data_IF_185655549376
#
_entry.id   IF_185655549376
#
_cell.length_a   1.000
_cell.length_b   1.000
_cell.length_c   1.000
_cell.angle_alpha   90.00
_cell.angle_beta   90.00
_cell.angle_gamma   90.00
#
_symmetry.space_group_name_H-M   'P 1'
#
loop_
_entity.id
_entity.type
_entity.pdbx_description
1 polymer ?
#
# COMPACT_ATOMS: atom_id res chain seq x y z
N UNK A 1 13.63 -26.62 60.16
CA UNK A 1 13.09 -25.15 59.25
C UNK A 1 14.23 -24.39 58.41
N UNK A 2 15.44 -24.40 57.92
CA UNK A 2 16.43 -24.29 57.04
C UNK A 2 16.78 -24.96 55.59
N UNK A 3 16.38 -26.58 56.09
CA UNK A 3 16.03 -27.23 54.56
C UNK A 3 14.96 -26.34 54.37
N UNK A 4 13.62 -26.19 54.17
CA UNK A 4 12.52 -25.48 53.80
C UNK A 4 12.56 -24.18 53.18
N UNK A 5 13.30 -23.22 54.20
CA UNK A 5 13.86 -21.91 53.24
C UNK A 5 15.06 -22.22 52.16
N UNK A 6 15.59 -23.32 51.93
CA UNK A 6 16.30 -23.51 51.03
C UNK A 6 15.58 -23.99 49.73
N UNK A 7 14.48 -25.04 49.73
CA UNK A 7 14.00 -25.55 48.82
C UNK A 7 13.04 -24.22 48.22
N UNK A 8 12.68 -23.31 49.33
CA UNK A 8 11.81 -21.91 48.90
C UNK A 8 13.13 -21.32 48.07
N UNK A 9 14.32 -21.20 48.01
CA UNK A 9 15.03 -20.41 47.92
C UNK A 9 15.29 -20.93 45.91
N UNK A 10 15.26 -21.75 46.32
CA UNK A 10 15.89 -22.45 44.48
C UNK A 10 14.59 -22.53 43.94
N UNK A 11 13.02 -22.71 43.95
CA UNK A 11 11.94 -22.35 44.08
C UNK A 11 12.24 -20.75 43.08
N UNK A 12 12.35 -19.93 43.80
CA UNK A 12 12.07 -18.84 43.08
C UNK A 12 13.60 -18.36 42.42
N UNK A 13 14.94 -19.09 42.85
CA UNK A 13 15.50 -18.81 41.82
C UNK A 13 15.31 -19.08 40.33
N UNK A 14 14.79 -20.02 40.25
CA UNK A 14 14.23 -21.18 39.04
C UNK A 14 13.20 -20.19 38.51
N UNK A 15 12.11 -19.41 39.12
CA UNK A 15 11.03 -18.63 38.57
C UNK A 15 11.98 -17.30 38.21
N UNK A 16 13.07 -16.59 38.58
CA UNK A 16 13.96 -15.29 38.41
C UNK A 16 14.42 -16.00 36.79
N UNK A 17 15.26 -17.27 36.89
CA UNK A 17 15.64 -17.63 35.62
C UNK A 17 14.90 -17.77 34.32
N UNK A 18 13.71 -18.37 34.37
CA UNK A 18 12.73 -18.53 33.43
C UNK A 18 12.13 -17.24 32.85
N UNK A 19 12.24 -16.23 34.21
CA UNK A 19 11.77 -14.52 33.56
C UNK A 19 12.92 -13.74 33.24
N UNK A 20 14.26 -14.10 33.60
CA UNK A 20 15.24 -13.47 32.37
C UNK A 20 15.19 -14.34 31.38
N UNK A 21 15.08 -15.44 31.22
CA UNK A 21 15.28 -16.22 30.03
C UNK A 21 13.98 -15.50 28.72
N UNK A 22 12.88 -15.48 29.58
CA UNK A 22 11.75 -14.81 28.82
C UNK A 22 12.14 -13.47 28.55
N UNK A 23 12.39 -12.63 29.88
CA UNK A 23 13.01 -11.17 29.09
C UNK A 23 13.81 -10.71 27.68
N UNK A 24 15.39 -12.02 27.64
CA UNK A 24 16.24 -11.67 27.06
C UNK A 24 15.50 -12.13 25.05
N UNK A 25 14.57 -13.45 25.40
CA UNK A 25 13.96 -13.67 24.30
C UNK A 25 13.03 -12.43 23.66
N UNK A 26 12.29 -11.51 24.46
CA UNK A 26 11.45 -10.28 24.04
C UNK A 26 12.20 -9.51 23.75
N UNK A 27 13.77 -9.19 24.26
CA UNK A 27 14.32 -7.71 23.75
C UNK A 27 15.18 -8.51 22.45
N UNK A 28 15.56 -9.16 22.80
CA UNK A 28 17.11 -9.95 21.25
C UNK A 28 15.88 -9.96 20.39
N UNK A 29 15.48 -11.24 20.59
CA UNK A 29 14.19 -11.53 19.48
C UNK A 29 13.08 -11.00 18.70
N UNK A 30 11.87 -10.83 19.90
CA UNK A 30 11.03 -9.92 19.79
C UNK A 30 11.16 -8.55 19.44
N UNK A 31 12.13 -8.09 20.28
CA UNK A 31 12.49 -6.55 20.23
C UNK A 31 12.43 -6.17 18.88
N UNK A 32 12.74 -6.13 18.17
CA UNK A 32 12.75 -5.59 16.65
C UNK A 32 11.47 -5.57 15.90
N UNK A 33 10.97 -6.88 16.07
CA UNK A 33 9.72 -6.85 16.01
C UNK A 33 8.40 -5.61 16.33
N UNK A 34 8.21 -5.79 17.92
CA UNK A 34 7.91 -5.01 18.08
C UNK A 34 7.88 -3.72 18.04
N UNK A 35 9.29 -3.21 18.09
CA UNK A 35 9.50 -1.57 18.46
C UNK A 35 9.13 -1.35 16.95
N UNK A 36 8.78 -2.52 15.25
CA UNK A 36 8.54 -1.99 13.95
C UNK A 36 6.93 -2.26 13.97
N UNK A 37 5.96 -2.33 15.28
CA UNK A 37 4.91 -3.15 15.56
C UNK A 37 3.76 -1.64 14.71
N UNK A 38 3.04 -1.62 13.98
CA UNK A 38 1.82 -1.01 13.27
C UNK A 38 1.50 -0.06 14.64
N UNK A 39 1.18 -0.48 15.65
CA UNK A 39 0.43 -0.21 17.05
C UNK A 39 1.43 0.33 18.29
N UNK A 40 2.51 0.63 17.39
CA UNK A 40 3.73 1.15 18.86
C UNK A 40 3.47 2.71 18.51
N UNK A 41 2.39 3.15 19.71
CA UNK A 41 2.29 4.78 19.85
C UNK A 41 3.51 5.26 19.94
N UNK A 42 4.66 4.91 20.98
CA UNK A 42 5.85 5.52 21.18
C UNK A 42 6.56 5.80 19.31
N UNK A 43 6.39 4.93 18.94
CA UNK A 43 7.61 5.13 17.20
C UNK A 43 6.97 6.07 16.96
N UNK A 44 5.32 5.94 16.14
CA UNK A 44 4.97 6.91 15.39
C UNK A 44 4.75 8.36 16.11
N UNK A 45 4.81 8.74 17.60
CA UNK A 45 5.18 10.09 18.08
C UNK A 45 6.15 10.70 17.99
N UNK A 46 7.07 9.58 17.48
CA UNK A 46 8.89 10.13 17.69
C UNK A 46 8.47 10.52 16.10
N UNK A 47 7.95 9.72 15.18
CA UNK A 47 8.54 10.01 13.65
C UNK A 47 7.48 11.65 13.15
N UNK A 48 6.14 11.47 14.38
CA UNK A 48 5.96 12.75 13.89
C UNK A 48 6.14 14.21 14.01
N UNK A 49 6.99 14.49 15.08
CA UNK A 49 8.43 15.13 15.08
C UNK A 49 9.50 15.02 13.91
N UNK A 50 9.42 14.19 12.77
CA UNK A 50 10.44 14.18 11.75
C UNK A 50 10.02 14.91 10.94
N UNK A 51 10.45 15.60 10.22
CA UNK A 51 10.71 16.17 8.60
C UNK A 51 10.25 14.94 7.87
N UNK A 52 9.37 14.52 7.65
CA UNK A 52 8.99 13.64 6.30
C UNK A 52 8.92 13.95 4.76
N UNK A 53 10.19 13.09 4.19
CA UNK A 53 10.97 13.89 2.67
C UNK A 53 8.99 13.92 1.56
N UNK A 54 9.46 14.98 0.81
CA UNK A 54 8.41 14.97 0.25
C UNK A 54 8.55 14.24 -1.33
N UNK A 55 7.21 13.93 -1.80
CA UNK A 55 6.93 13.03 -2.85
C UNK A 55 6.67 13.71 -4.07
N UNK A 56 7.21 13.52 -5.02
CA UNK A 56 6.90 13.86 -6.33
C UNK A 56 6.76 13.45 -7.99
N UNK A 57 6.15 13.83 -8.73
CA UNK A 57 6.04 12.92 -10.14
C UNK A 57 7.36 13.33 -10.55
N UNK A 58 7.06 13.11 -12.05
CA UNK A 58 8.54 12.91 -13.09
C UNK A 58 8.53 14.16 -13.15
N UNK A 59 7.97 15.03 -13.40
CA UNK A 59 7.86 16.33 -13.42
C UNK A 59 7.98 17.56 -12.54
N UNK A 60 8.40 17.02 -11.09
CA UNK A 60 8.50 17.85 -9.86
C UNK A 60 7.00 18.42 -9.58
N UNK A 61 6.05 17.79 -9.69
CA UNK A 61 4.47 18.17 -8.87
C UNK A 61 4.63 17.28 -7.87
N UNK A 62 4.21 18.51 -6.68
CA UNK A 62 4.05 17.60 -5.15
C UNK A 62 2.89 17.12 -4.59
N UNK A 63 3.16 15.40 -4.75
CA UNK A 63 2.14 14.65 -4.54
C UNK A 63 1.92 14.65 -2.95
N UNK A 64 2.78 14.58 -2.09
CA UNK A 64 2.44 14.50 -0.74
C UNK A 64 4.18 15.51 0.30
N UNK A 65 3.16 15.89 0.86
CA UNK A 65 4.25 17.14 1.41
C UNK A 65 4.00 17.26 2.71
N UNK A 66 5.16 17.35 4.07
CA UNK A 66 5.19 17.98 5.26
C UNK A 66 4.96 19.23 5.68
N UNK A 67 4.01 19.67 6.36
CA UNK A 67 4.01 20.80 7.01
C UNK A 67 3.70 21.15 8.23
N UNK A 68 4.67 22.18 8.72
CA UNK A 68 4.31 22.40 10.25
C UNK A 68 2.51 23.32 10.47
N UNK A 69 2.01 22.83 11.39
CA UNK A 69 0.73 23.34 11.92
C UNK A 69 0.84 23.64 13.25
N UNK A 70 0.69 24.38 13.81
CA UNK A 70 0.60 24.46 15.40
C UNK A 70 1.76 23.90 16.37
N UNK A 71 3.11 23.61 15.52
CA UNK A 71 3.88 22.70 16.47
C UNK A 71 4.04 21.05 15.65
N UNK A 72 2.56 20.76 14.97
CA UNK A 72 3.01 19.48 14.95
C UNK A 72 2.95 19.10 13.19
N UNK A 73 3.92 18.27 12.76
CA UNK A 73 3.96 18.20 11.67
C UNK A 73 2.99 17.44 11.13
N UNK A 74 2.19 17.81 10.22
CA UNK A 74 0.94 17.10 9.65
C UNK A 74 1.16 17.10 7.91
N UNK A 75 1.56 15.89 7.32
CA UNK A 75 1.30 15.24 6.48
C UNK A 75 0.06 15.82 5.36
N UNK A 76 0.66 16.46 4.38
CA UNK A 76 -0.63 16.95 3.27
C UNK A 76 -0.36 16.20 2.11
N UNK A 77 -1.50 15.96 1.50
CA UNK A 77 -1.47 15.46 -0.40
C UNK A 77 -2.43 16.20 -1.12
N UNK A 78 -1.60 17.34 -1.60
CA UNK A 78 -1.92 18.27 -2.88
C UNK A 78 -3.13 18.03 -3.54
N UNK A 79 -2.97 16.70 -4.32
CA UNK A 79 -3.67 15.70 -5.02
C UNK A 79 -5.17 14.99 -5.02
N UNK A 80 -4.90 14.98 -3.36
CA UNK A 80 -6.37 14.39 -2.58
C UNK A 80 -6.66 13.06 -3.02
N UNK A 81 -7.42 12.72 -3.42
CA UNK A 81 -7.79 11.54 -4.25
C UNK A 81 -6.97 10.64 -5.15
N UNK A 82 -6.52 11.67 -6.07
CA UNK A 82 -6.69 10.95 -7.66
C UNK A 82 -4.87 10.04 -7.45
N UNK A 83 -4.55 10.07 -5.98
CA UNK A 83 -3.18 9.27 -5.95
C UNK A 83 -3.41 8.57 -4.82
N UNK A 84 -4.06 8.56 -3.62
CA UNK A 84 -5.02 7.87 -2.41
C UNK A 84 -4.48 6.58 -2.64
N UNK A 85 -5.26 5.69 -3.58
CA UNK A 85 -5.01 4.54 -3.54
C UNK A 85 -3.84 4.02 -3.95
N UNK A 86 -2.54 5.01 -4.42
CA UNK A 86 -1.27 4.38 -4.75
C UNK A 86 -0.06 4.88 -3.64
N UNK A 87 0.20 6.54 -3.30
CA UNK A 87 0.60 6.74 -2.43
C UNK A 87 -0.05 6.24 -0.91
N UNK A 88 -1.27 6.09 -0.44
CA UNK A 88 -1.66 5.74 0.83
C UNK A 88 -2.22 6.93 1.66
N UNK A 89 -1.81 6.86 2.94
CA UNK A 89 -2.02 7.71 3.68
C UNK A 89 -0.92 7.76 4.99
N UNK A 90 -0.57 8.44 5.69
CA UNK A 90 -0.23 8.52 6.97
C UNK A 90 -0.78 9.29 8.16
N UNK A 91 -1.17 8.24 9.12
CA UNK A 91 -2.33 8.73 9.85
C UNK A 91 -1.61 7.90 12.02
N UNK A 92 -1.53 9.11 12.65
CA UNK A 92 -1.07 8.49 14.24
C UNK A 92 -2.61 7.64 14.81
N UNK A 93 -3.37 7.37 13.82
CA UNK A 93 -4.46 6.60 14.88
C UNK A 93 -4.16 5.09 14.13
N UNK A 94 -5.08 5.50 12.45
CA UNK A 94 -4.85 4.09 11.59
C UNK A 94 -3.16 3.20 10.73
N UNK A 95 -2.25 4.03 10.45
CA UNK A 95 -1.02 4.05 10.70
C UNK A 95 -0.59 4.60 9.24
N UNK A 96 0.31 4.01 8.11
CA UNK A 96 0.71 3.87 7.15
C UNK A 96 0.15 3.18 6.06
N UNK A 97 0.01 3.57 4.51
CA UNK A 97 -0.38 2.30 3.87
C UNK A 97 -0.06 2.99 2.47
N UNK A 98 -0.24 1.87 1.08
CA UNK A 98 0.40 2.42 -0.02
C UNK A 98 2.00 2.77 0.12
N UNK A 99 2.53 3.45 -1.05
CA UNK A 99 3.64 3.84 -1.43
C UNK A 99 4.90 4.51 0.36
N UNK A 100 3.64 5.31 1.18
CA UNK A 100 4.26 5.66 2.47
C UNK A 100 4.21 5.05 3.02
N UNK A 101 4.12 3.73 3.13
CA UNK A 101 4.40 1.93 3.69
C UNK A 101 5.64 1.67 3.19
N UNK A 102 5.82 1.60 2.18
CA UNK A 102 6.80 1.32 1.67
C UNK A 102 8.38 1.73 1.47
N UNK A 103 8.15 2.79 1.55
CA UNK A 103 9.38 3.79 1.46
C UNK A 103 9.58 4.41 3.11
N UNK A 104 8.87 4.42 3.70
CA UNK A 104 8.43 4.65 5.08
C UNK A 104 10.05 4.93 5.75
N UNK A 105 11.22 4.16 5.63
CA UNK A 105 12.37 4.39 6.30
C UNK A 105 12.90 5.27 5.28
N UNK A 106 13.18 5.26 3.75
CA UNK A 106 13.97 6.32 2.98
C UNK A 106 13.12 7.57 3.40
N UNK A 107 11.85 8.14 3.77
CA UNK A 107 10.62 9.41 3.75
C UNK A 107 11.34 10.12 5.13
N UNK A 108 11.52 8.63 5.98
CA UNK A 108 12.18 9.31 7.51
C UNK A 108 13.78 9.47 7.43
N UNK A 109 14.53 9.08 6.75
CA UNK A 109 15.92 9.20 6.20
C UNK A 109 16.60 8.07 7.80
N UNK A 110 15.69 7.08 7.80
CA UNK A 110 16.31 6.06 8.84
C UNK A 110 16.85 5.10 8.16
N UNK A 111 17.95 5.09 7.38
CA UNK A 111 19.11 4.33 6.85
C UNK A 111 19.56 3.39 8.35
N UNK A 112 20.21 2.56 7.81
CA UNK A 112 21.21 1.62 8.65
C UNK A 112 22.69 2.63 8.83
N UNK A 113 22.83 3.28 7.55
CA UNK A 113 24.63 4.06 7.92
C UNK A 113 23.95 5.69 8.90
N UNK A 114 22.71 6.10 9.17
CA UNK A 114 22.34 7.11 9.62
C UNK A 114 22.24 7.25 10.89
N UNK A 115 22.79 6.27 11.76
CA UNK A 115 23.01 6.18 13.31
C UNK A 115 23.76 6.77 13.88
N UNK A 116 24.71 6.79 13.32
CA UNK A 116 26.27 7.39 13.47
C UNK A 116 26.00 9.39 13.33
N UNK A 117 25.65 9.20 12.04
CA UNK A 117 24.86 11.05 11.61
C UNK A 117 23.83 11.53 12.40
N UNK A 118 23.07 10.49 13.04
CA UNK A 118 21.80 11.11 14.20
C UNK A 118 22.65 11.46 15.14
N UNK A 119 23.52 10.95 15.56
CA UNK A 119 24.30 10.79 16.90
C UNK A 119 24.78 12.56 16.81
N UNK A 120 25.61 12.38 15.83
CA UNK A 120 26.22 13.96 15.24
C UNK A 120 25.31 14.96 15.13
N UNK A 121 24.00 14.91 14.37
CA UNK A 121 23.15 15.67 14.11
C UNK A 121 22.29 16.05 15.73
N UNK A 122 22.01 14.88 16.21
CA UNK A 122 21.85 15.49 17.80
C UNK A 122 22.96 16.28 19.09
N UNK A 123 23.76 15.90 18.78
CA UNK A 123 24.96 17.00 18.81
C UNK A 123 24.69 18.49 18.29
N UNK A 124 24.34 18.41 16.62
CA UNK A 124 24.64 19.62 16.16
C UNK A 124 22.94 20.70 16.18
N UNK A 125 22.16 19.93 16.90
CA UNK A 125 20.71 20.78 16.49
C UNK A 125 20.02 20.90 14.89
N UNK A 126 20.50 19.99 14.43
CA UNK A 126 20.54 20.14 12.77
C UNK A 126 18.64 19.33 12.77
N UNK A 127 17.69 19.69 12.48
CA UNK A 127 16.65 19.09 12.08
C UNK A 127 16.79 17.55 11.31
N UNK A 128 16.26 16.92 11.59
CA UNK A 128 16.10 15.49 10.97
C UNK A 128 15.26 15.86 10.14
N UNK A 129 15.45 15.49 8.68
CA UNK A 129 14.92 15.03 7.27
C UNK A 129 14.99 14.14 6.85
N UNK A 130 14.19 13.40 6.63
CA UNK A 130 13.66 12.46 5.48
C UNK A 130 14.22 12.43 4.05
N UNK A 131 13.99 11.91 3.29
CA UNK A 131 14.68 11.79 1.54
C UNK A 131 13.62 11.97 0.76
N UNK A 132 13.44 12.73 -0.21
CA UNK A 132 12.74 12.84 -1.30
C UNK A 132 12.38 12.12 -2.33
N UNK A 133 11.42 11.50 -2.66
CA UNK A 133 10.52 10.35 -3.04
C UNK A 133 10.51 10.83 -4.81
N UNK A 134 11.15 10.83 -6.11
CA UNK A 134 10.42 10.84 -7.41
C UNK A 134 9.94 9.70 -7.86
N UNK A 135 8.75 9.74 -8.28
CA UNK A 135 8.01 8.51 -8.79
C UNK A 135 8.00 8.64 -10.72
N UNK A 136 7.72 8.03 -10.95
CA UNK A 136 7.54 7.61 -12.66
C UNK A 136 6.63 8.12 -13.04
N UNK A 137 5.41 8.33 -12.49
CA UNK A 137 4.20 8.84 -12.67
C UNK A 137 4.18 10.46 -13.47
N UNK A 138 3.20 10.16 -14.27
CA UNK A 138 3.26 11.63 -14.18
C UNK A 138 1.24 12.18 -13.67
N UNK A 139 1.44 13.53 -13.00
CA UNK A 139 0.09 13.82 -12.46
C UNK A 139 -0.80 13.89 -13.56
N UNK A 140 -0.82 14.84 -14.54
CA UNK A 140 -1.65 14.91 -15.46
C UNK A 140 -2.53 13.65 -16.14
N UNK A 141 -1.94 12.33 -16.62
CA UNK A 141 -1.91 11.46 -17.06
C UNK A 141 -2.72 10.69 -15.74
N UNK A 142 -2.47 10.91 -14.54
CA UNK A 142 -3.20 10.60 -13.45
C UNK A 142 -4.42 10.71 -13.02
N UNK A 143 -4.40 12.35 -13.64
CA UNK A 143 -6.11 13.16 -13.41
C UNK A 143 -6.61 12.70 -14.37
N UNK A 144 -5.75 12.36 -15.99
CA UNK A 144 -7.32 12.07 -16.74
C UNK A 144 -7.36 10.46 -16.66
N UNK A 145 -6.50 9.64 -16.10
CA UNK A 145 -7.20 8.49 -15.63
C UNK A 145 -8.21 8.62 -14.74
N UNK A 146 -8.15 8.75 -13.72
CA UNK A 146 -9.44 9.09 -12.65
C UNK A 146 -10.69 9.96 -13.27
N UNK A 147 -10.39 11.01 -14.01
CA UNK A 147 -11.89 11.43 -14.46
C UNK A 147 -12.41 10.35 -15.25
N UNK A 148 -11.41 9.85 -16.41
CA UNK A 148 -12.29 8.49 -17.27
C UNK A 148 -13.00 7.76 -16.45
N UNK A 149 -12.06 7.14 -15.42
CA UNK A 149 -12.72 6.43 -14.25
C UNK A 149 -14.29 6.71 -13.89
N UNK A 150 -14.35 8.05 -13.78
CA UNK A 150 -15.52 8.73 -12.81
C UNK A 150 -16.26 8.13 -11.43
N UNK A 151 -17.42 8.05 -11.42
CA UNK A 151 -17.98 6.63 -10.06
C UNK A 151 -17.83 5.60 -10.78
N UNK A 152 -17.35 4.87 -11.97
CA UNK A 152 -17.18 3.67 -12.12
C UNK A 152 -16.23 2.91 -11.03
N UNK A 153 -16.70 1.32 -10.69
CA UNK A 153 -15.64 0.89 -10.02
C UNK A 153 -14.84 0.19 -10.79
N UNK A 154 -13.41 0.42 -11.23
CA UNK A 154 -12.01 -0.11 -11.81
C UNK A 154 -11.09 0.65 -11.48
N UNK A 155 -10.13 -0.15 -12.59
CA UNK A 155 -8.90 0.40 -12.34
C UNK A 155 -8.13 0.61 -14.06
N UNK A 156 -7.09 2.00 -13.99
CA UNK A 156 -6.70 1.95 -15.16
C UNK A 156 -4.88 2.38 -14.96
N UNK A 157 -4.32 1.66 -15.97
CA UNK A 157 -2.91 1.38 -15.57
C UNK A 157 -1.88 1.86 -17.56
N UNK A 158 -0.84 2.63 -16.96
CA UNK A 158 -0.63 3.53 -17.90
C UNK A 158 1.28 2.97 -17.37
N UNK A 159 1.72 2.55 -19.08
CA UNK A 159 3.04 2.05 -18.59
C UNK A 159 3.94 2.64 -20.02
N UNK A 160 4.93 2.69 -19.74
CA UNK A 160 5.97 3.04 -20.75
C UNK A 160 6.52 1.32 -21.00
N UNK A 161 6.14 0.49 -22.52
CA UNK A 161 6.61 -0.40 -22.59
C UNK A 161 8.29 -0.93 -22.97
N UNK A 162 8.64 0.48 -23.33
CA UNK A 162 10.18 0.07 -23.30
C UNK A 162 11.04 0.40 -22.22
N UNK A 163 10.98 1.65 -21.03
CA UNK A 163 11.46 1.29 -19.65
C UNK A 163 10.80 0.49 -18.42
N UNK A 164 9.76 0.12 -18.52
CA UNK A 164 8.78 -0.28 -17.54
C UNK A 164 7.96 0.80 -16.70
N UNK A 165 8.42 2.19 -17.12
CA UNK A 165 7.90 3.29 -16.17
C UNK A 165 6.19 3.20 -16.36
N UNK A 166 6.27 2.95 -15.11
CA UNK A 166 4.45 3.72 -14.42
C UNK A 166 4.52 4.98 -14.90
N UNK A 167 3.62 5.31 -15.75
CA UNK A 167 3.00 6.61 -15.91
C UNK A 167 2.08 7.02 -15.12
N UNK A 168 0.33 5.94 -14.93
CA UNK A 168 -0.64 6.03 -14.84
C UNK A 168 -1.26 5.12 -13.88
N UNK A 169 -1.50 4.83 -12.49
CA UNK A 169 -2.17 3.53 -11.94
C UNK A 169 -3.31 4.38 -11.09
N UNK A 170 -4.41 4.66 -11.65
CA UNK A 170 -5.56 5.15 -11.61
C UNK A 170 -6.48 3.90 -10.98
N UNK A 171 -7.07 4.05 -9.39
CA UNK A 171 -8.04 3.11 -9.04
C UNK A 171 -9.57 4.09 -8.55
N UNK A 172 -10.62 3.23 -8.64
CA UNK A 172 -12.23 4.08 -8.25
C UNK A 172 -12.91 3.13 -8.16
N UNK A 173 -13.86 3.46 -6.69
CA UNK A 173 -13.62 4.40 -6.26
C UNK A 173 -12.79 4.91 -5.25
N UNK A 174 -12.03 5.69 -4.84
CA UNK A 174 -10.93 6.49 -4.23
C UNK A 174 -11.11 6.85 -2.35
N UNK A 175 -10.40 7.62 -1.85
CA UNK A 175 -10.72 8.60 -0.76
C UNK A 175 -9.78 9.74 -0.77
N UNK A 176 -10.24 10.80 -0.19
CA UNK A 176 -9.14 11.71 0.54
C UNK A 176 -8.38 11.37 1.40
N UNK A 177 -6.92 11.40 1.30
CA UNK A 177 -6.02 11.36 2.57
C UNK A 177 -5.79 11.93 3.41
N UNK A 178 -5.99 13.26 2.88
CA UNK A 178 -6.40 14.32 4.00
C UNK A 178 -7.41 14.34 5.05
N UNK A 179 -8.52 13.42 5.01
CA UNK A 179 -9.72 13.62 5.60
C UNK A 179 -10.22 12.49 6.34
N UNK A 180 -8.94 11.17 6.01
CA UNK A 180 -9.15 10.42 7.34
C UNK A 180 -9.28 10.16 8.89
N UNK A 181 -8.70 11.39 9.28
CA UNK A 181 -8.39 11.32 10.67
C UNK A 181 -10.03 12.45 10.97
N UNK A 182 -10.46 13.09 10.15
CA UNK A 182 -11.90 13.37 10.16
C UNK A 182 -12.92 12.77 10.76
N UNK A 183 -13.79 13.60 11.99
CA UNK A 183 -15.16 13.41 12.40
C UNK A 183 -16.09 13.67 11.73
N UNK A 184 -16.90 12.42 11.14
CA UNK A 184 -18.18 12.82 10.74
C UNK A 184 -19.26 12.80 11.54
N UNK A 185 -20.00 13.69 11.01
CA UNK A 185 -21.90 13.69 12.37
C UNK A 185 -22.52 12.86 11.69
N UNK A 186 -23.18 12.12 12.55
CA UNK A 186 -23.84 11.13 11.81
C UNK A 186 -25.42 11.21 12.61
N UNK A 187 -25.58 12.07 13.33
CA UNK A 187 -26.57 12.91 14.43
C UNK A 187 -26.56 12.94 15.36
N UNK A 188 -26.83 12.97 16.23
CA UNK A 188 -26.95 13.94 17.63
C UNK A 188 -26.52 12.77 18.99
N UNK A 189 -24.95 12.80 19.41
CA UNK A 189 -23.93 11.94 19.85
C UNK A 189 -23.13 10.90 19.28
N UNK A 190 -23.62 11.04 18.04
CA UNK A 190 -22.70 9.78 17.13
C UNK A 190 -21.71 10.42 16.56
N UNK A 191 -20.28 10.36 16.71
CA UNK A 191 -19.31 10.88 15.71
C UNK A 191 -18.47 9.25 15.37
N UNK A 192 -18.14 9.11 13.86
CA UNK A 192 -17.08 8.25 13.54
C UNK A 192 -16.33 9.40 12.97
N UNK A 193 -15.17 8.45 12.56
CA UNK A 193 -14.24 9.26 11.84
C UNK A 193 -14.94 8.37 10.45
N UNK A 194 -13.85 9.43 9.34
CA UNK A 194 -13.86 8.98 7.87
C UNK A 194 -13.63 7.61 7.43
N UNK A 195 -12.35 7.59 7.96
CA UNK A 195 -11.72 6.00 7.89
C UNK A 195 -12.65 4.91 8.25
N UNK A 196 -13.30 4.93 9.33
CA UNK A 196 -14.28 4.05 9.92
C UNK A 196 -15.67 3.43 9.30
N UNK A 197 -16.03 5.00 8.52
CA UNK A 197 -17.01 4.92 7.44
C UNK A 197 -16.75 4.13 5.95
N UNK A 198 -15.45 4.77 6.17
CA UNK A 198 -14.88 3.99 3.98
C UNK A 198 -14.54 2.71 4.24
N UNK A 199 -13.87 2.35 5.40
CA UNK A 199 -13.70 0.53 5.72
C UNK A 199 -15.23 0.03 5.91
N UNK A 200 -16.30 0.46 5.56
CA UNK A 200 -17.86 -0.27 6.05
C UNK A 200 -18.02 -0.35 4.57
N UNK A 201 -17.35 0.72 3.82
CA UNK A 201 -18.25 0.73 2.06
C UNK A 201 -18.29 -0.55 1.20
N UNK A 202 -19.14 -1.23 1.12
CA UNK A 202 -19.39 -1.74 -0.25
C UNK A 202 -19.03 -1.49 -1.25
N UNK A 203 -18.31 -0.08 -1.70
CA UNK A 203 -17.53 -0.10 -2.78
C UNK A 203 -16.14 0.00 -2.27
N UNK A 204 -15.59 -0.61 -1.33
CA UNK A 204 -14.31 -0.48 -0.96
C UNK A 204 -13.27 0.03 -1.62
N UNK A 205 -13.10 1.31 -0.91
CA UNK A 205 -12.69 2.71 -1.41
C UNK A 205 -11.04 2.92 -1.44
N UNK A 206 -10.84 2.09 -0.21
CA UNK A 206 -9.14 1.95 0.18
C UNK A 206 -8.21 0.49 -0.53
N UNK A 207 -9.16 -0.36 -1.36
CA UNK A 207 -8.48 -1.21 -2.27
C UNK A 207 -7.79 -0.66 -3.52
N UNK A 208 -6.47 -1.14 -3.86
CA UNK A 208 -5.66 -0.61 -4.81
C UNK A 208 -6.62 -1.80 -6.11
N UNK A 209 -7.29 -1.63 -7.05
CA UNK A 209 -7.47 -2.34 -7.96
C UNK A 209 -6.97 -2.72 -8.84
N UNK A 210 -5.94 -2.24 -9.44
CA UNK A 210 -4.44 -1.82 -10.24
C UNK A 210 -3.77 -3.34 -9.96
N UNK A 211 -4.04 -3.41 -8.42
CA UNK A 211 -2.22 -4.33 -7.71
C UNK A 211 -2.77 -5.30 -6.71
N UNK A 212 -4.31 -5.03 -6.03
CA UNK A 212 -4.57 -5.71 -5.58
C UNK A 212 -6.07 -6.43 -5.79
N UNK A 213 -6.69 -5.83 -6.90
CA UNK A 213 -7.75 -6.89 -7.48
C UNK A 213 -7.40 -7.65 -7.94
N UNK A 214 -8.35 -9.07 -8.09
CA UNK A 214 -7.89 -10.41 -8.65
C UNK A 214 -9.24 -10.50 -9.46
N UNK A 215 -9.49 -10.47 -11.23
CA UNK A 215 -10.40 -10.44 -11.93
C UNK A 215 -9.98 -11.72 -13.08
N UNK A 216 -11.19 -12.04 -13.44
CA UNK A 216 -11.06 -13.30 -15.07
C UNK A 216 -10.74 -12.26 -16.07
N UNK A 217 -9.15 -12.53 -16.90
CA UNK A 217 -9.14 -11.80 -17.28
C UNK A 217 -9.40 -11.70 -18.79
N UNK A 218 -10.17 -12.84 -19.36
CA UNK A 218 -11.06 -13.03 -20.15
C UNK A 218 -10.08 -13.10 -21.35
N UNK A 219 -10.78 -12.53 -22.82
CA UNK A 219 -10.32 -12.55 -24.03
C UNK A 219 -8.95 -11.90 -24.22
N UNK A 220 -8.45 -10.91 -23.27
CA UNK A 220 -7.67 -10.43 -23.40
C UNK A 220 -6.36 -11.77 -22.58
N UNK A 221 -6.09 -12.44 -22.25
CA UNK A 221 -5.38 -13.75 -22.08
C UNK A 221 -5.21 -14.34 -23.54
N UNK A 222 -5.97 -14.17 -24.41
CA UNK A 222 -6.14 -15.29 -25.68
C UNK A 222 -4.33 -14.28 -26.60
N UNK A 223 -3.95 -13.24 -26.04
CA UNK A 223 -2.99 -12.82 -26.83
C UNK A 223 -1.47 -13.77 -26.19
N UNK A 224 -1.87 -14.36 -24.66
CA UNK A 224 -1.31 -15.10 -24.33
C UNK A 224 -0.68 -16.77 -25.02
N UNK A 225 -1.84 -16.77 -24.93
CA UNK A 225 -2.48 -18.63 -25.28
C UNK A 225 -2.31 -18.44 -26.75
N UNK A 226 -2.09 -17.39 -28.07
CA UNK A 226 -1.60 -17.61 -29.48
C UNK A 226 -0.12 -17.02 -29.28
N UNK A 227 0.49 -16.56 -28.73
CA UNK A 227 2.03 -16.36 -28.56
C UNK A 227 2.78 -17.50 -27.70
N UNK A 228 1.79 -18.17 -26.87
CA UNK A 228 2.39 -19.22 -26.50
C UNK A 228 2.32 -20.62 -27.88
N UNK A 229 1.20 -20.88 -28.54
CA UNK A 229 0.86 -21.20 -29.84
C UNK A 229 1.84 -21.39 -30.96
N UNK A 230 2.25 -20.05 -31.02
CA UNK A 230 2.88 -20.00 -32.43
C UNK A 230 4.43 -20.10 -31.95
N UNK A 231 4.81 -19.66 -30.51
CA UNK A 231 5.95 -20.24 -30.16
C UNK A 231 6.45 -21.80 -29.79
N UNK A 232 5.08 -22.91 -29.91
CA UNK A 232 5.76 -24.22 -29.20
C UNK A 232 4.85 -24.83 -30.62
N UNK A 233 4.07 -24.39 -31.67
CA UNK A 233 3.68 -24.89 -32.72
C UNK A 233 3.31 -24.67 -34.10
N UNK A 234 4.55 -25.11 -34.37
CA UNK A 234 4.73 -24.48 -35.75
C UNK A 234 3.80 -24.55 -36.81
N UNK A 235 2.87 -25.44 -36.30
CA UNK A 235 2.11 -25.68 -37.67
C UNK A 235 0.70 -24.86 -37.42
N UNK A 236 0.31 -23.64 -36.80
CA UNK A 236 -0.15 -22.68 -36.11
C UNK A 236 -0.27 -21.52 -37.22
N UNK A 237 1.06 -21.01 -37.67
CA UNK A 237 1.74 -20.22 -38.65
C UNK A 237 1.13 -19.96 -40.27
N UNK A 238 0.80 -21.34 -40.67
CA UNK A 238 0.63 -21.45 -42.15
C UNK A 238 -1.05 -22.58 -41.70
N UNK A 239 -1.60 -22.84 -40.78
CA UNK A 239 -2.72 -23.59 -40.72
C UNK A 239 -4.26 -22.13 -41.43
N UNK A 240 -4.93 -23.26 -41.86
CA UNK A 240 -6.17 -22.57 -42.12
C UNK A 240 -7.24 -23.28 -41.07
N UNK A 241 -8.28 -22.01 -40.25
CA UNK A 241 -8.74 -22.67 -39.21
C UNK A 241 -10.11 -22.07 -39.59
N UNK A 242 -11.27 -23.06 -39.47
CA UNK A 242 -12.46 -23.34 -39.05
C UNK A 242 -12.90 -22.50 -37.84
N UNK A 243 -13.56 -21.36 -38.06
CA UNK A 243 -14.07 -20.10 -36.67
C UNK A 243 -15.54 -21.10 -36.48
N UNK A 244 -15.71 -22.42 -36.18
CA UNK A 244 -16.88 -22.42 -35.91
C UNK A 244 -17.51 -21.67 -34.01
N UNK A 245 -18.22 -20.84 -34.15
CA UNK A 245 -19.04 -20.35 -33.23
C UNK A 245 -19.39 -21.41 -31.96
N UNK A 246 -18.95 -21.19 -30.92
CA UNK A 246 -19.21 -22.07 -29.59
C UNK A 246 -20.02 -20.74 -28.72
N UNK A 247 -21.08 -20.90 -28.49
CA UNK A 247 -21.85 -19.52 -27.86
C UNK A 247 -21.39 -20.59 -26.58
N UNK A 248 -20.87 -19.87 -25.78
CA UNK A 248 -20.46 -20.12 -24.17
C UNK A 248 -21.17 -19.13 -23.28
N UNK A 249 -22.26 -19.63 -22.51
CA UNK A 249 -23.25 -18.72 -21.77
C UNK A 249 -22.63 -18.82 -20.58
N UNK A 250 -22.04 -17.72 -19.49
CA UNK A 250 -21.34 -17.83 -18.40
C UNK A 250 -22.36 -17.51 -17.38
N UNK A 251 -22.89 -18.90 -16.97
CA UNK A 251 -23.96 -18.51 -15.67
C UNK A 251 -24.09 -18.21 -14.59
N UNK A 252 -23.04 -16.78 -14.13
CA UNK A 252 -22.54 -16.53 -13.27
C UNK A 252 -22.92 -14.59 -13.29
N UNK A 253 -23.30 -14.68 -14.35
CA UNK A 253 -22.72 -13.34 -14.52
C UNK A 253 -24.37 -12.17 -14.71
N UNK A 254 -24.47 -10.92 -14.29
CA UNK A 254 -26.40 -11.00 -14.38
C UNK A 254 -26.07 -9.86 -15.55
N UNK A 255 -25.44 -9.82 -16.46
CA UNK A 255 -25.34 -9.04 -17.60
C UNK A 255 -25.02 -9.88 -18.46
N UNK A 256 -26.26 -9.85 -20.06
CA UNK A 256 -25.70 -10.18 -20.80
C UNK A 256 -24.54 -10.17 -22.21
N UNK A 257 -23.13 -10.48 -21.42
CA UNK A 257 -21.84 -10.23 -22.49
C UNK A 257 -22.40 -11.62 -23.00
N UNK A 258 -22.54 -11.57 -24.25
CA UNK A 258 -22.18 -13.04 -24.89
C UNK A 258 -20.77 -12.74 -25.77
N UNK A 259 -19.43 -13.70 -24.56
CA UNK A 259 -18.36 -13.97 -25.59
C UNK A 259 -18.20 -15.13 -26.44
N UNK A 260 -17.74 -14.58 -27.69
CA UNK A 260 -17.37 -16.15 -28.76
C UNK A 260 -15.87 -16.42 -28.70
N UNK A 261 -15.89 -17.71 -27.75
CA UNK A 261 -14.87 -18.61 -27.89
C UNK A 261 -15.18 -19.39 -29.18
N UNK A 262 -13.85 -19.48 -30.01
CA UNK A 262 -13.22 -19.95 -31.16
C UNK A 262 -12.66 -21.17 -30.80
N UNK A 263 -13.16 -21.99 -30.71
CA UNK A 263 -11.54 -23.35 -31.03
C UNK A 263 -11.07 -23.48 -32.54
N UNK A 264 -9.94 -23.37 -32.22
CA UNK A 264 -9.64 -23.58 -33.82
C UNK A 264 -9.25 -25.21 -34.37
N UNK A 265 -9.98 -25.31 -35.21
CA UNK A 265 -10.08 -27.23 -35.79
C UNK A 265 -9.62 -26.94 -36.71
N UNK A 266 -8.09 -28.01 -37.08
CA UNK A 266 -7.70 -28.02 -38.36
C UNK A 266 -8.26 -28.29 -39.41
N UNK A 267 -8.09 -27.52 -40.81
CA UNK A 267 -8.87 -28.52 -41.92
C UNK A 267 -8.27 -30.02 -42.02
#
# INVERSE_FOLDING_TARGET
MAANIRKLAYFLTGLFIILIIYLFYLNFWQGPVLANHPYNKRAVALEAKIQRGTIYDCHGVVLAKTVAQGGLKKRIYPQGEDFAPLIGFVSLRYGHTGLESVYNQELLGISKVSKLKNFINRLARRPQTGNDLILTLDANLQHLARQLLNNQRGAIVALDPKTGAVLALASAPGYDPNTIDRLVNLGPGKKITEFDLLKKDPAAPFLNRATQGVYPPGSIFKIITLAGALTYIPEVTHGTYNMSLIHISEPTRPRLISYAVFCLKKK
#
